data_IF_810347727054
#
_entry.id   IF_810347727054
#
_cell.length_a   1.000
_cell.length_b   1.000
_cell.length_c   1.000
_cell.angle_alpha   90.00
_cell.angle_beta   90.00
_cell.angle_gamma   90.00
#
_symmetry.space_group_name_H-M   'P 1'
#
loop_
_entity.id
_entity.type
_entity.pdbx_description
1 polymer ?
#
# COMPACT_ATOMS: atom_id res chain seq x y z
N UNK A 1 -25.87 4.73 5.66
CA UNK A 1 -25.63 3.70 4.65
C UNK A 1 -27.45 4.63 3.82
N UNK A 2 -27.21 4.95 2.65
CA UNK A 2 -28.24 5.91 1.85
C UNK A 2 -28.51 5.01 0.54
N UNK A 3 -30.12 4.39 0.54
CA UNK A 3 -30.50 3.54 -0.74
C UNK A 3 -31.24 4.11 -1.71
N UNK A 4 -30.98 5.09 -2.42
CA UNK A 4 -31.39 5.40 -3.04
C UNK A 4 -32.25 5.37 -4.22
N UNK A 5 -32.65 3.51 -4.25
CA UNK A 5 -33.67 2.95 -5.12
C UNK A 5 -34.70 2.10 -4.34
N UNK A 6 -35.85 2.62 -4.34
CA UNK A 6 -37.05 1.49 -3.30
C UNK A 6 -37.13 0.12 -4.23
N UNK A 7 -36.17 -0.38 -5.19
CA UNK A 7 -36.55 -1.58 -5.35
C UNK A 7 -35.41 -2.41 -4.89
N UNK A 8 -34.10 -1.72 -4.48
CA UNK A 8 -33.15 -2.79 -3.55
C UNK A 8 -33.57 -2.65 -2.01
N UNK A 9 -33.52 -4.29 -1.79
CA UNK A 9 -33.69 -4.64 -0.43
C UNK A 9 -32.59 -4.08 0.35
N UNK A 10 -32.80 -3.74 1.80
CA UNK A 10 -31.80 -3.30 3.24
C UNK A 10 -30.69 -4.71 2.92
N UNK A 11 -29.21 -4.26 2.85
CA UNK A 11 -28.11 -5.36 2.48
C UNK A 11 -27.81 -6.11 1.58
N UNK A 12 -28.88 -5.67 0.11
CA UNK A 12 -27.81 -5.78 -1.08
C UNK A 12 -26.56 -5.46 -1.12
N UNK A 13 -26.09 -6.11 -1.89
CA UNK A 13 -25.02 -5.95 -2.13
C UNK A 13 -24.44 -4.73 -3.51
N UNK A 14 -23.68 -3.54 -2.94
CA UNK A 14 -23.26 -2.58 -4.40
C UNK A 14 -22.87 -3.47 -5.72
N UNK A 15 -23.34 -3.19 -6.48
CA UNK A 15 -22.67 -4.21 -7.59
C UNK A 15 -21.75 -2.61 -7.98
N UNK A 16 -20.47 -3.24 -9.22
CA UNK A 16 -20.05 -2.54 -10.62
C UNK A 16 -20.42 -1.98 -10.97
N UNK A 17 -20.92 -0.51 -11.38
CA UNK A 17 -21.54 0.12 -12.63
C UNK A 17 -21.02 -0.20 -13.68
N UNK A 18 -20.23 -0.88 -14.19
CA UNK A 18 -19.41 -1.82 -14.94
C UNK A 18 -19.80 -2.61 -15.64
N UNK A 19 -20.20 -3.17 -16.63
CA UNK A 19 -20.36 -4.99 -17.17
C UNK A 19 -18.99 -5.36 -17.39
N UNK A 20 -18.79 -6.27 -17.00
CA UNK A 20 -17.48 -7.34 -17.39
C UNK A 20 -17.06 -7.01 -18.54
N UNK A 21 -17.81 -7.36 -19.65
CA UNK A 21 -17.88 -7.12 -21.36
C UNK A 21 -17.01 -6.08 -21.06
N UNK A 22 -18.11 -4.63 -21.00
CA UNK A 22 -17.18 -3.42 -20.88
C UNK A 22 -15.87 -2.90 -20.58
N UNK A 23 -15.41 -3.87 -19.35
CA UNK A 23 -14.55 -3.59 -18.83
C UNK A 23 -13.53 -4.15 -19.26
N UNK A 24 -13.48 -5.48 -19.94
CA UNK A 24 -12.81 -6.15 -21.07
C UNK A 24 -12.33 -5.58 -21.78
N UNK A 25 -13.01 -4.92 -22.94
CA UNK A 25 -13.25 -3.91 -24.50
C UNK A 25 -12.34 -2.81 -23.87
N UNK A 26 -12.38 -2.13 -22.71
CA UNK A 26 -11.85 -0.85 -22.54
C UNK A 26 -10.26 -0.96 -21.74
N UNK A 27 -10.26 -1.88 -20.61
CA UNK A 27 -8.97 -1.92 -19.90
C UNK A 27 -8.20 -3.05 -20.41
N UNK A 28 -8.83 -3.64 -21.30
CA UNK A 28 -8.14 -5.58 -21.45
C UNK A 28 -8.09 -6.33 -20.93
N UNK A 29 -8.42 -6.08 -19.08
CA UNK A 29 -9.01 -6.76 -18.14
C UNK A 29 -10.20 -6.51 -17.53
N UNK A 30 -10.85 -6.84 -16.77
CA UNK A 30 -12.11 -6.65 -15.45
C UNK A 30 -10.97 -5.83 -14.47
N UNK A 31 -10.83 -4.62 -13.77
CA UNK A 31 -10.60 -4.10 -12.59
C UNK A 31 -10.95 -4.42 -11.43
N UNK A 32 -10.29 -4.79 -10.70
CA UNK A 32 -10.23 -5.19 -9.13
C UNK A 32 -11.20 -4.03 -8.54
N UNK A 33 -12.25 -4.84 -7.68
CA UNK A 33 -13.06 -4.11 -7.07
C UNK A 33 -12.18 -3.46 -5.25
N UNK A 34 -12.19 -2.01 -5.43
CA UNK A 34 -11.49 -1.85 -4.41
C UNK A 34 -11.95 -1.90 -2.50
N UNK A 35 -13.10 -2.14 -2.81
CA UNK A 35 -13.81 -2.42 -1.50
C UNK A 35 -13.14 -3.75 -0.59
N UNK A 36 -12.96 -4.82 -1.09
CA UNK A 36 -11.76 -5.37 -0.49
C UNK A 36 -9.63 -5.15 -0.78
N UNK A 37 -9.67 -4.75 -1.73
CA UNK A 37 -8.33 -5.46 -2.36
C UNK A 37 -7.40 -4.59 -0.93
N UNK A 38 -7.54 -4.04 0.05
CA UNK A 38 -6.70 -3.17 0.68
C UNK A 38 -6.52 -4.25 1.64
N UNK A 39 -7.47 -4.98 2.09
CA UNK A 39 -7.38 -5.99 2.90
C UNK A 39 -6.31 -7.51 2.11
N UNK A 40 -6.79 -7.49 0.47
CA UNK A 40 -6.60 -8.51 0.00
C UNK A 40 -4.77 -8.34 0.25
N UNK A 41 -4.45 -7.51 0.14
CA UNK A 41 -3.15 -6.98 0.23
C UNK A 41 -2.62 -6.15 1.63
N UNK A 42 -3.02 -7.15 2.52
CA UNK A 42 -2.27 -6.77 3.79
C UNK A 42 -2.44 -5.91 4.58
N UNK A 43 -2.86 -4.26 3.64
CA UNK A 43 -3.19 -3.43 4.66
C UNK A 43 -3.61 -2.40 3.38
N UNK A 44 -3.25 -0.86 4.33
CA UNK A 44 -3.87 0.19 3.51
C UNK A 44 -2.65 0.72 2.87
N UNK A 45 -1.49 0.23 3.19
CA UNK A 45 -0.10 0.63 2.45
C UNK A 45 0.38 0.24 1.86
N UNK A 46 -0.01 -1.16 1.16
CA UNK A 46 0.01 -1.33 -0.34
C UNK A 46 -0.41 0.09 -1.46
N UNK A 47 -1.59 0.56 -0.96
CA UNK A 47 -2.55 0.78 -1.79
C UNK A 47 -2.13 2.38 -1.93
N UNK A 48 -1.83 3.08 -0.68
CA UNK A 48 -1.11 4.34 -0.56
C UNK A 48 0.28 4.35 -1.35
N UNK A 49 0.95 3.42 -1.26
CA UNK A 49 2.55 3.56 -1.84
C UNK A 49 2.20 3.31 -3.49
N UNK A 50 1.29 2.32 -3.60
CA UNK A 50 0.70 2.19 -5.01
C UNK A 50 0.11 3.26 -5.97
N UNK A 51 -0.36 4.09 -5.20
CA UNK A 51 -0.69 5.47 -5.59
C UNK A 51 0.44 6.57 -5.64
N UNK A 52 1.46 6.38 -4.94
CA UNK A 52 2.42 7.36 -5.17
C UNK A 52 3.38 7.26 -5.83
N UNK A 53 3.78 6.07 -6.32
CA UNK A 53 4.82 5.47 -7.02
C UNK A 53 4.62 4.90 -8.91
N UNK A 54 3.63 6.16 -9.23
CA UNK A 54 3.17 6.10 -10.87
C UNK A 54 4.01 7.25 -11.05
N UNK A 55 4.92 6.79 -12.19
CA UNK A 55 6.08 7.81 -13.23
C UNK A 55 5.42 7.74 -14.56
N UNK A 56 6.01 8.60 -15.13
CA UNK A 56 5.61 8.64 -16.45
C UNK A 56 6.69 7.49 -17.59
N UNK A 57 6.10 6.79 -18.26
CA UNK A 57 6.90 6.26 -19.38
C UNK A 57 6.01 5.83 -20.56
N UNK A 58 6.11 6.50 -21.72
CA UNK A 58 5.90 6.52 -22.77
C UNK A 58 5.82 5.41 -23.35
N UNK A 59 6.47 4.18 -23.27
CA UNK A 59 6.03 2.58 -23.83
C UNK A 59 4.71 1.71 -24.03
N UNK A 60 4.23 2.99 -22.69
CA UNK A 60 3.09 2.05 -21.86
C UNK A 60 1.84 2.36 -22.89
N UNK A 61 0.06 1.55 -23.30
CA UNK A 61 -0.44 2.13 -23.54
C UNK A 61 -0.78 3.60 -22.86
N UNK A 62 -0.90 3.63 -21.68
CA UNK A 62 -1.76 5.18 -20.94
C UNK A 62 -0.43 6.08 -20.51
N UNK A 63 0.94 5.44 -21.19
CA UNK A 63 1.87 6.57 -20.76
C UNK A 63 2.74 6.83 -19.56
N UNK A 64 2.24 5.78 -18.60
CA UNK A 64 2.26 5.74 -16.85
C UNK A 64 2.85 4.26 -16.72
N UNK A 65 3.42 3.94 -15.43
CA UNK A 65 3.93 3.22 -14.90
C UNK A 65 4.20 3.07 -13.58
N UNK A 66 4.38 2.17 -12.78
CA UNK A 66 4.95 1.86 -11.93
C UNK A 66 5.83 1.15 -11.04
N UNK A 67 6.37 1.77 -9.90
CA UNK A 67 7.48 0.89 -9.47
C UNK A 67 7.13 -0.66 -8.45
N UNK A 68 6.15 -0.22 -7.82
CA UNK A 68 5.65 -1.56 -6.93
C UNK A 68 4.95 -2.59 -7.47
N UNK A 69 4.22 -2.00 -8.96
CA UNK A 69 3.71 -3.01 -9.57
C UNK A 69 3.77 -2.93 -11.09
N UNK A 70 4.89 -3.23 -11.58
CA UNK A 70 5.38 -3.10 -13.54
C UNK A 70 4.60 -3.57 -14.09
N UNK A 71 4.37 -2.96 -15.25
CA UNK A 71 3.30 -2.86 -16.38
C UNK A 71 1.86 -2.65 -15.86
N UNK A 72 1.98 -1.84 -15.38
CA UNK A 72 0.33 -1.42 -15.08
C UNK A 72 -0.30 -0.77 -16.63
N UNK A 73 -1.78 -1.95 -16.24
CA UNK A 73 -2.55 -1.99 -17.46
C UNK A 73 -3.84 -0.82 -17.12
N UNK A 74 -3.59 0.16 -16.37
CA UNK A 74 -4.50 1.50 -16.11
C UNK A 74 -3.93 3.04 -15.77
N UNK A 75 -4.15 4.01 -16.06
CA UNK A 75 -4.20 4.96 -16.07
C UNK A 75 -3.94 5.46 -14.51
N UNK A 76 -3.05 6.63 -14.25
CA UNK A 76 -2.83 7.37 -13.18
C UNK A 76 -4.17 7.87 -12.50
N UNK A 77 -5.63 7.45 -11.66
CA UNK A 77 -6.25 8.24 -11.78
C UNK A 77 -6.34 9.68 -10.98
N UNK A 78 -5.30 9.85 -10.55
CA UNK A 78 -5.40 11.04 -9.46
C UNK A 78 -4.01 12.09 -10.26
N UNK A 79 -3.65 11.74 -11.34
CA UNK A 79 -2.68 12.18 -12.30
C UNK A 79 -2.31 14.21 -11.98
N UNK A 80 -3.68 14.48 -11.95
CA UNK A 80 -3.84 15.55 -12.04
C UNK A 80 -3.81 16.50 -10.49
N UNK A 81 -3.97 15.79 -9.67
CA UNK A 81 -4.02 15.98 -8.24
C UNK A 81 -2.38 16.08 -7.91
N UNK A 82 -1.54 15.02 -8.01
CA UNK A 82 -0.31 14.44 -8.07
C UNK A 82 0.69 14.94 -8.61
N UNK A 83 0.30 15.19 -10.04
CA UNK A 83 1.69 15.67 -11.09
C UNK A 83 1.80 14.97 -11.96
N UNK A 84 2.95 14.74 -12.61
CA UNK A 84 3.57 13.87 -13.03
C UNK A 84 4.88 13.86 -12.53
N UNK A 85 5.24 12.46 -12.57
CA UNK A 85 6.53 11.90 -11.68
C UNK A 85 7.53 11.48 -13.19
N UNK A 86 8.80 11.72 -12.87
CA UNK A 86 9.78 11.30 -13.61
C UNK A 86 10.91 10.48 -12.93
N UNK A 87 11.41 9.13 -13.95
CA UNK A 87 12.50 8.61 -13.19
C UNK A 87 13.89 9.23 -13.23
N UNK A 88 14.88 9.64 -12.23
CA UNK A 88 15.74 10.53 -12.67
C UNK A 88 16.87 9.80 -11.47
N UNK A 89 18.05 9.99 -12.13
CA UNK A 89 19.45 9.51 -11.71
C UNK A 89 20.00 10.60 -10.43
N UNK A 90 20.61 10.13 -9.40
CA UNK A 90 20.64 10.76 -8.32
C UNK A 90 21.71 10.88 -7.97
N UNK A 91 22.95 11.37 -7.54
CA UNK A 91 24.23 11.23 -7.00
C UNK A 91 24.40 10.93 -5.74
N UNK A 92 24.49 9.95 -5.30
CA UNK A 92 24.98 8.65 -4.40
C UNK A 92 26.01 9.06 -3.60
N UNK A 93 26.19 9.02 -1.96
CA UNK A 93 27.68 8.42 -1.32
C UNK A 93 27.96 7.43 -1.88
N UNK A 94 28.80 6.88 -1.93
CA UNK A 94 29.24 5.85 -2.46
C UNK A 94 29.72 4.60 -1.48
N UNK A 95 29.43 3.63 -1.22
CA UNK A 95 29.54 2.68 0.10
C UNK A 95 30.84 1.56 -0.45
N UNK A 96 31.90 2.25 0.61
CA UNK A 96 33.17 1.31 0.73
C UNK A 96 32.76 -0.24 1.28
N UNK A 97 33.96 -0.81 1.15
CA UNK A 97 33.76 -2.50 1.45
C UNK A 97 33.07 -2.90 2.93
N UNK A 98 33.73 -2.01 3.85
CA UNK A 98 33.22 -1.72 5.12
C UNK A 98 31.61 -1.57 5.62
N UNK A 99 31.12 -1.00 4.60
CA UNK A 99 30.17 -0.45 5.11
C UNK A 99 29.85 1.02 5.08
N UNK A 100 30.80 1.61 5.44
CA UNK A 100 30.70 3.05 5.56
C UNK A 100 30.65 3.83 4.04
N UNK A 101 30.47 5.61 4.29
CA UNK A 101 30.20 6.10 3.66
C UNK A 101 31.76 6.68 2.91
N UNK A 102 32.09 6.00 1.57
CA UNK A 102 33.19 6.32 1.02
C UNK A 102 34.04 8.19 1.20
N UNK A 103 34.70 8.27 1.54
CA UNK A 103 35.30 9.57 1.55
C UNK A 103 36.55 10.11 0.77
N UNK A 104 36.79 10.86 0.08
CA UNK A 104 38.01 11.48 -0.47
C UNK A 104 39.31 11.21 0.50
N UNK A 105 40.49 10.99 0.70
CA UNK A 105 41.36 11.24 1.79
C UNK A 105 42.06 12.82 1.70
N UNK A 106 41.75 13.33 0.54
CA UNK A 106 42.17 14.77 0.64
C UNK A 106 41.41 15.77 0.89
N UNK A 107 40.31 15.81 0.32
CA UNK A 107 38.78 16.61 0.80
C UNK A 107 38.30 16.15 2.02
N UNK A 108 37.79 15.03 2.08
CA UNK A 108 36.91 14.58 3.45
C UNK A 108 36.07 14.20 2.87
N UNK A 109 35.66 14.49 1.52
CA UNK A 109 33.84 14.87 1.02
C UNK A 109 33.04 13.76 0.82
N UNK A 110 32.24 13.03 0.47
CA UNK A 110 31.69 11.97 0.43
C UNK A 110 32.02 11.57 -1.34
N UNK A 111 32.73 10.46 -1.53
CA UNK A 111 32.44 10.01 -3.02
C UNK A 111 31.41 9.73 -3.30
N UNK A 112 30.95 10.68 -4.73
CA UNK A 112 29.08 10.21 -5.20
C UNK A 112 29.46 9.61 -6.20
N UNK A 113 28.53 8.37 -6.16
CA UNK A 113 28.58 7.61 -7.51
C UNK A 113 26.99 8.34 -7.95
N UNK A 114 26.52 7.77 -9.15
CA UNK A 114 25.40 8.36 -10.43
C UNK A 114 25.02 6.98 -9.87
N UNK A 115 23.51 6.76 -9.45
CA UNK A 115 22.64 5.90 -9.45
C UNK A 115 21.43 6.03 -9.95
N UNK A 116 20.73 4.97 -10.58
CA UNK A 116 19.48 5.24 -11.58
C UNK A 116 18.16 4.02 -10.98
N UNK A 117 16.83 4.19 -11.39
CA UNK A 117 16.39 3.46 -11.05
C UNK A 117 16.28 2.91 -10.04
N UNK A 118 16.45 1.85 -10.28
CA UNK A 118 16.25 0.10 -9.44
C UNK A 118 17.62 0.45 -8.47
N UNK A 119 18.93 0.62 -8.94
CA UNK A 119 20.03 0.70 -8.12
C UNK A 119 19.68 1.54 -6.75
N UNK A 120 18.83 2.87 -7.38
CA UNK A 120 18.34 3.94 -5.78
C UNK A 120 17.25 3.46 -5.12
N UNK A 121 16.31 2.49 -5.47
CA UNK A 121 15.58 1.85 -4.63
C UNK A 121 16.22 1.07 -3.60
N UNK A 122 17.34 -0.01 -4.31
CA UNK A 122 17.91 -1.02 -3.68
C UNK A 122 18.78 -0.04 -2.35
N UNK A 123 19.19 1.24 -2.46
CA UNK A 123 19.46 2.46 -1.12
C UNK A 123 18.49 3.03 -0.49
N UNK A 124 17.69 2.63 -0.90
CA UNK A 124 15.78 3.06 0.06
C UNK A 124 15.65 4.53 -0.41
N UNK A 125 16.21 5.36 -1.69
CA UNK A 125 15.87 6.21 -2.14
C UNK A 125 15.27 6.14 -3.02
N UNK A 126 14.23 7.58 -3.29
CA UNK A 126 13.18 7.15 -4.47
C UNK A 126 13.79 7.63 -5.47
N UNK A 127 13.76 7.05 -6.85
CA UNK A 127 14.24 7.58 -8.05
C UNK A 127 13.41 8.23 -8.46
N UNK A 128 12.20 8.74 -7.85
CA UNK A 128 10.97 9.97 -8.43
C UNK A 128 10.98 11.19 -8.24
N UNK A 129 10.92 12.21 -9.27
CA UNK A 129 11.04 13.74 -9.03
C UNK A 129 9.47 14.12 -9.82
N UNK A 130 9.37 14.96 -9.04
CA UNK A 130 7.70 15.63 -9.26
C UNK A 130 8.18 16.67 -10.59
N UNK A 131 7.50 17.12 -11.70
CA UNK A 131 7.91 18.04 -12.68
C UNK A 131 7.08 18.84 -11.85
N UNK A 132 8.04 20.06 -12.00
CA UNK A 132 7.40 21.31 -11.28
C UNK A 132 5.84 21.51 -12.24
N UNK A 133 4.85 22.34 -11.17
CA UNK A 133 3.82 23.13 -11.72
C UNK A 133 2.89 22.20 -12.87
N UNK A 134 3.14 20.36 -12.60
CA UNK A 134 2.55 19.54 -13.32
C UNK A 134 1.48 19.07 -12.31
N UNK A 135 1.04 18.99 -11.16
CA UNK A 135 -0.48 18.75 -10.30
C UNK A 135 -0.45 20.38 -9.52
N UNK A 136 -1.84 19.55 -9.02
CA UNK A 136 -2.71 20.79 -7.98
C UNK A 136 -2.16 20.95 -7.02
N UNK A 137 -1.29 19.61 -6.36
CA UNK A 137 -1.26 19.82 -4.70
C UNK A 137 0.16 19.77 -4.57
N UNK A 138 0.55 20.26 -4.00
CA UNK A 138 2.20 19.53 -3.29
C UNK A 138 2.28 18.15 -2.76
N UNK A 139 3.49 18.07 -2.89
CA UNK A 139 3.93 16.54 -2.43
C UNK A 139 2.98 16.03 -0.91
N UNK A 140 3.31 16.77 -0.13
CA UNK A 140 3.18 16.44 1.07
C UNK A 140 1.12 16.72 1.04
N UNK A 141 0.51 17.57 0.78
CA UNK A 141 -0.68 17.45 0.61
C UNK A 141 -1.04 16.42 -0.39
N UNK A 142 -0.42 15.89 -1.15
CA UNK A 142 -1.09 15.07 -1.85
C UNK A 142 -0.52 13.55 -1.25
N UNK A 143 0.21 13.10 -0.26
CA UNK A 143 0.38 12.32 0.84
C UNK A 143 -0.42 11.53 1.77
N UNK A 144 -0.78 13.47 2.23
CA UNK A 144 -1.62 13.03 3.29
C UNK A 144 -3.11 12.79 2.48
N UNK A 145 -3.89 13.42 1.21
CA UNK A 145 -4.80 13.30 0.85
C UNK A 145 -4.72 11.49 0.22
N UNK A 146 -4.11 11.25 -0.05
CA UNK A 146 -3.72 9.58 -0.29
C UNK A 146 -3.99 8.62 1.15
N UNK A 147 -3.25 9.22 2.34
CA UNK A 147 -3.15 8.25 3.51
C UNK A 147 -4.49 8.75 3.83
N UNK A 148 -5.54 9.70 3.78
CA UNK A 148 -6.79 9.38 4.27
C UNK A 148 -7.41 8.76 3.10
N UNK A 149 -7.41 9.00 1.80
CA UNK A 149 -8.46 8.01 0.91
C UNK A 149 -8.32 6.50 1.53
N UNK A 150 -6.82 6.12 1.72
CA UNK A 150 -6.86 4.73 1.87
C UNK A 150 -7.17 4.34 3.25
N UNK A 151 -6.96 4.94 4.16
CA UNK A 151 -7.50 4.69 5.79
C UNK A 151 -8.87 4.30 5.39
N UNK A 152 -9.58 5.75 4.70
CA UNK A 152 -11.08 5.43 4.45
C UNK A 152 -11.53 4.49 3.27
N UNK A 153 -11.06 3.89 2.79
CA UNK A 153 -10.91 2.46 2.02
C UNK A 153 -10.79 1.34 2.77
N UNK A 154 -9.85 1.22 3.68
CA UNK A 154 -9.02 -0.01 4.92
C UNK A 154 -10.25 0.11 5.77
N UNK A 155 -11.00 1.20 6.60
CA UNK A 155 -12.18 1.07 7.20
C UNK A 155 -13.50 0.85 6.58
N UNK A 156 -14.07 1.41 5.48
CA UNK A 156 -15.01 1.03 4.88
C UNK A 156 -14.90 -0.22 4.26
N UNK A 157 -14.37 -1.13 4.20
CA UNK A 157 -13.78 -2.58 3.85
C UNK A 157 -14.20 -3.52 4.93
N UNK A 158 -14.01 -3.08 6.31
CA UNK A 158 -14.18 -3.82 7.91
C UNK A 158 -14.69 -2.56 9.10
N UNK A 159 -15.72 -2.14 9.04
CA UNK A 159 -16.21 -1.14 9.83
C UNK A 159 -16.06 -2.21 11.18
N UNK A 160 -15.97 -3.26 11.75
CA UNK A 160 -15.99 -3.82 12.38
C UNK A 160 -14.69 -4.15 13.36
N UNK A 161 -13.83 -3.65 12.47
CA UNK A 161 -12.31 -4.11 12.87
C UNK A 161 -12.24 -3.65 14.38
N UNK A 162 -12.48 -2.36 15.34
CA UNK A 162 -12.05 -1.81 16.05
C UNK A 162 -12.82 -3.09 17.20
N UNK A 163 -14.10 -3.63 16.95
CA UNK A 163 -14.90 -4.08 18.06
C UNK A 163 -14.07 -5.35 18.18
N UNK A 164 -14.14 -6.11 17.07
CA UNK A 164 -13.27 -7.20 16.94
C UNK A 164 -12.00 -7.69 17.55
N UNK A 165 -11.14 -6.54 17.41
CA UNK A 165 -9.83 -6.51 18.00
C UNK A 165 -10.11 -6.04 19.63
N UNK A 166 -10.89 -4.98 19.87
CA UNK A 166 -11.05 -4.95 21.17
C UNK A 166 -11.35 -6.57 22.32
N UNK A 167 -12.53 -6.68 21.49
CA UNK A 167 -13.25 -8.26 22.28
C UNK A 167 -11.93 -9.37 21.77
N UNK A 168 -11.46 -9.29 20.85
CA UNK A 168 -9.93 -10.57 20.95
C UNK A 168 -9.51 -10.78 22.05
N UNK A 169 -9.19 -8.90 22.38
CA UNK A 169 -7.70 -8.88 23.97
C UNK A 169 -8.60 -9.74 24.96
N UNK A 170 -9.80 -9.13 24.80
CA UNK A 170 -10.73 -10.08 26.59
C UNK A 170 -11.09 -11.46 26.06
N UNK A 171 -11.12 -11.91 25.13
CA UNK A 171 -11.30 -13.35 24.43
C UNK A 171 -9.87 -14.01 24.80
N UNK A 172 -8.57 -13.64 24.47
CA UNK A 172 -7.48 -14.02 24.82
C UNK A 172 -7.00 -13.86 26.23
N UNK A 173 -7.34 -12.89 26.80
CA UNK A 173 -7.01 -12.87 28.70
C UNK A 173 -7.71 -13.94 29.28
N UNK A 174 -9.26 -13.87 28.83
CA UNK A 174 -9.79 -15.59 29.56
C UNK A 174 -9.61 -16.52 29.11
N UNK A 175 -9.13 -17.11 27.68
CA UNK A 175 -8.60 -18.28 27.52
C UNK A 175 -7.23 -18.49 28.17
N UNK A 176 -6.22 -17.40 28.47
CA UNK A 176 -4.98 -17.64 29.38
C UNK A 176 -5.07 -17.99 30.43
N UNK A 177 -6.28 -17.17 31.01
CA UNK A 177 -7.01 -17.49 32.33
C UNK A 177 -7.22 -19.09 33.09
N UNK A 178 -8.10 -19.47 31.76
CA UNK A 178 -8.61 -20.64 31.90
C UNK A 178 -7.71 -21.65 31.70
N UNK A 179 -6.90 -21.36 30.90
CA UNK A 179 -5.81 -22.14 30.17
C UNK A 179 -5.14 -22.89 31.66
N UNK A 180 -4.90 -21.77 32.44
CA UNK A 180 -4.08 -22.21 34.04
C UNK A 180 -5.02 -23.26 34.37
N UNK A 181 -5.81 -22.92 34.91
CA UNK A 181 -7.30 -24.28 35.15
C UNK A 181 -7.11 -25.37 34.92
N UNK A 182 -7.14 -26.08 33.78
CA UNK A 182 -7.45 -26.66 32.33
C UNK A 182 -6.08 -27.29 32.55
N UNK A 183 -4.61 -26.68 32.81
CA UNK A 183 -3.13 -27.40 33.25
C UNK A 183 -3.22 -27.85 34.43
N UNK A 184 -4.10 -27.13 35.38
CA UNK A 184 -3.57 -27.60 37.00
C UNK A 184 -4.83 -28.78 37.06
N UNK A 185 -5.84 -29.00 36.26
CA UNK A 185 -6.88 -30.76 36.61
C UNK A 185 -6.27 -31.35 35.28
N UNK A 186 -5.49 -30.62 34.15
CA UNK A 186 -5.06 -31.91 33.40
C UNK A 186 -3.59 -32.83 33.81
N UNK A 187 -2.47 -31.88 34.64
CA UNK A 187 -1.39 -32.17 36.32
C UNK A 187 -2.54 -32.93 37.17
N UNK A 188 -3.33 -32.98 37.40
CA UNK A 188 -3.87 -34.01 38.59
C UNK A 188 -4.58 -35.20 37.99
N UNK A 189 -5.60 -35.49 36.50
CA UNK A 189 -5.74 -36.32 36.18
C UNK A 189 -4.41 -36.95 35.38
N UNK A 190 -3.56 -36.73 35.31
CA UNK A 190 -2.21 -37.71 35.04
C UNK A 190 -1.70 -38.24 36.28
N UNK A 191 -1.59 -37.88 37.13
CA UNK A 191 -0.95 -38.10 38.35
C UNK A 191 -1.05 -39.79 38.63
N UNK A 192 -2.99 -39.76 38.45
CA UNK A 192 -3.77 -40.66 38.79
C UNK A 192 -2.98 -41.86 37.38
N UNK A 193 -2.65 -42.00 36.52
CA UNK A 193 -2.04 -43.10 35.51
C UNK A 193 -0.52 -43.33 35.61
N UNK A 194 0.54 -42.91 36.41
CA UNK A 194 1.89 -43.39 36.46
C UNK A 194 1.82 -43.34 38.05
#
# INVERSE_FOLDING_TARGET
>A
NLVFDSSKKFGSHMGNSMSVSSAKQWFGNVPPDLTLYTKLKGGPEYFYTYMRVFYEDSSRPFGVNNLLYENVGMPHPLVHLQGIQKKVCKDVPKIAKNGGEMRDPITGSPVLESKCGDDLVDRGISPLELVENSGELSTEGYDSLIYDLTNFLYYSGDPSRLDRERIGIYVLLFLAFFYIFAWLLGREYTKEIH
#
